data_IF_738758057199
#
_entry.id   IF_738758057199
#
_cell.length_a   1.000
_cell.length_b   1.000
_cell.length_c   1.000
_cell.angle_alpha   90.00
_cell.angle_beta   90.00
_cell.angle_gamma   90.00
#
_symmetry.space_group_name_H-M   'P 1'
#
loop_
_entity.id
_entity.type
_entity.pdbx_description
1 polymer ?
#
# COMPACT_ATOMS: atom_id res chain seq x y z
N UNK A 1 -42.93 33.17 -51.82
CA UNK A 1 -41.80 33.69 -50.80
C UNK A 1 -42.22 33.41 -49.33
N UNK A 2 -41.25 31.98 -49.34
CA UNK A 2 -41.23 31.35 -47.88
C UNK A 2 -39.50 30.96 -47.59
N UNK A 3 -38.50 31.40 -47.43
CA UNK A 3 -37.39 31.09 -47.13
C UNK A 3 -37.06 30.81 -45.98
N UNK A 4 -36.89 30.22 -45.59
CA UNK A 4 -37.00 29.74 -43.58
C UNK A 4 -35.12 29.22 -44.14
N UNK A 5 -34.08 30.46 -43.53
CA UNK A 5 -32.48 30.06 -43.44
C UNK A 5 -31.98 29.48 -42.18
N UNK A 6 -32.43 28.30 -41.89
CA UNK A 6 -31.59 27.69 -40.73
C UNK A 6 -30.09 28.00 -40.59
N UNK A 7 -29.82 28.85 -40.13
CA UNK A 7 -28.06 28.96 -39.60
C UNK A 7 -27.98 27.57 -38.84
N UNK A 8 -26.97 27.07 -39.46
CA UNK A 8 -26.06 26.02 -38.64
C UNK A 8 -25.05 26.35 -37.43
N UNK A 9 -25.89 26.32 -36.29
CA UNK A 9 -25.20 26.62 -34.91
C UNK A 9 -24.37 25.41 -34.77
N UNK A 10 -23.15 25.46 -35.30
CA UNK A 10 -21.74 24.43 -35.10
C UNK A 10 -21.27 24.58 -33.50
N UNK A 11 -22.15 23.86 -32.80
CA UNK A 11 -21.90 23.60 -31.14
C UNK A 11 -20.38 22.32 -30.87
N UNK A 12 -19.64 23.30 -31.09
CA UNK A 12 -18.07 22.69 -30.52
C UNK A 12 -18.37 22.29 -29.36
N UNK A 13 -18.67 21.22 -29.19
CA UNK A 13 -18.24 19.90 -28.02
C UNK A 13 -17.04 20.02 -27.50
N UNK A 14 -16.22 21.07 -27.07
CA UNK A 14 -14.89 20.41 -26.46
C UNK A 14 -14.70 19.58 -25.91
N UNK A 15 -14.93 18.39 -25.81
CA UNK A 15 -14.22 17.49 -24.90
C UNK A 15 -13.42 17.91 -24.45
N UNK A 16 -12.79 18.77 -22.62
CA UNK A 16 -11.84 19.10 -22.67
C UNK A 16 -11.97 17.50 -21.48
N UNK A 17 -11.02 16.61 -21.44
CA UNK A 17 -10.65 15.60 -21.57
C UNK A 17 -10.28 15.74 -19.77
N UNK A 18 -10.63 15.68 -18.91
CA UNK A 18 -10.62 15.84 -17.51
C UNK A 18 -9.50 15.17 -17.30
N UNK A 19 -7.81 15.67 -16.88
CA UNK A 19 -7.00 14.38 -15.72
C UNK A 19 -7.99 14.06 -14.56
N UNK A 20 -8.05 12.45 -14.15
CA UNK A 20 -8.56 11.76 -12.87
C UNK A 20 -7.50 11.70 -12.13
N UNK A 21 -7.87 12.65 -11.12
CA UNK A 21 -7.51 12.41 -9.73
C UNK A 21 -8.02 11.70 -9.27
N UNK A 22 -8.25 10.51 -8.48
CA UNK A 22 -8.93 9.70 -7.76
C UNK A 22 -8.13 9.20 -6.27
N UNK A 23 -8.81 9.35 -4.79
CA UNK A 23 -8.37 8.71 -3.85
C UNK A 23 -8.74 7.41 -3.87
N UNK A 24 -8.11 6.40 -3.43
CA UNK A 24 -8.77 5.01 -3.14
C UNK A 24 -10.18 4.63 -2.26
N UNK A 25 -10.84 4.34 -2.17
CA UNK A 25 -12.18 4.67 -1.19
C UNK A 25 -12.54 2.97 -0.87
N UNK A 26 -11.37 1.83 -1.50
CA UNK A 26 -11.69 0.62 -1.19
C UNK A 26 -10.60 0.35 0.51
N UNK A 27 -11.47 -0.53 1.22
CA UNK A 27 -10.88 -1.05 2.66
C UNK A 27 -9.37 -1.70 2.01
N UNK A 28 -8.37 -1.88 3.01
CA UNK A 28 -7.37 -3.04 3.02
C UNK A 28 -7.87 -3.73 3.43
N UNK A 29 -7.65 -5.37 2.68
CA UNK A 29 -8.15 -6.55 2.88
C UNK A 29 -6.57 -7.42 3.34
N UNK A 30 -6.66 -8.47 4.19
CA UNK A 30 -5.41 -9.09 4.69
C UNK A 30 -5.89 -10.63 3.97
N UNK A 31 -5.22 -11.70 4.86
CA UNK A 31 -4.90 -13.03 4.21
C UNK A 31 -6.40 -13.83 4.36
N UNK A 32 -7.37 -13.42 5.01
CA UNK A 32 -8.81 -13.64 5.42
C UNK A 32 -9.28 -13.71 3.86
N UNK A 33 -9.25 -12.78 2.67
CA UNK A 33 -9.80 -12.53 1.82
C UNK A 33 -9.43 -13.02 0.72
N UNK A 34 -8.23 -13.76 0.82
CA UNK A 34 -6.98 -14.18 -0.74
C UNK A 34 -6.66 -15.95 -0.23
N UNK A 35 -7.21 -15.98 1.24
CA UNK A 35 -7.38 -17.31 1.24
C UNK A 35 -5.92 -17.55 1.45
N UNK A 36 -4.87 -17.18 2.33
CA UNK A 36 -3.21 -17.56 2.83
C UNK A 36 -3.53 -18.99 2.97
N UNK A 37 -2.62 -20.28 3.00
CA UNK A 37 -2.24 -21.06 3.42
C UNK A 37 -1.87 -21.19 4.80
N UNK A 38 -2.15 -21.55 5.48
CA UNK A 38 -2.40 -21.69 7.14
C UNK A 38 -1.62 -22.64 7.48
N UNK A 39 -0.02 -22.27 7.99
CA UNK A 39 0.76 -23.35 9.00
C UNK A 39 0.65 -23.10 10.08
N UNK A 40 0.63 -23.85 11.27
CA UNK A 40 0.41 -24.35 12.96
C UNK A 40 -0.19 -22.53 13.23
N UNK A 41 -1.24 -22.05 12.51
CA UNK A 41 -1.85 -20.99 12.93
C UNK A 41 -1.15 -19.64 12.74
N UNK A 42 -0.44 -19.71 11.61
CA UNK A 42 0.18 -18.64 11.26
C UNK A 42 -0.31 -18.87 9.67
N UNK A 43 -1.16 -17.52 9.25
CA UNK A 43 -1.26 -17.32 8.06
C UNK A 43 -0.24 -17.09 6.98
N UNK A 44 0.55 -17.84 5.60
CA UNK A 44 1.79 -17.52 5.23
C UNK A 44 1.32 -17.30 3.62
N UNK A 45 2.04 -16.72 2.61
CA UNK A 45 1.55 -16.31 1.63
C UNK A 45 3.14 -16.60 0.81
N UNK A 46 3.20 -17.37 0.25
CA UNK A 46 4.71 -17.64 -1.02
C UNK A 46 4.41 -16.93 -2.17
N UNK A 47 5.45 -16.07 -2.45
CA UNK A 47 5.31 -14.79 -3.39
C UNK A 47 7.03 -15.37 -4.12
N UNK A 48 7.27 -15.83 -5.17
CA UNK A 48 8.39 -16.11 -5.91
C UNK A 48 9.17 -16.36 -4.89
N UNK A 49 10.46 -15.82 -4.36
CA UNK A 49 11.27 -16.66 -3.09
C UNK A 49 10.90 -16.34 -2.54
N UNK A 50 9.93 -15.20 -1.84
CA UNK A 50 9.66 -14.60 -0.61
C UNK A 50 8.48 -15.14 -0.27
N UNK A 51 8.46 -15.34 1.49
CA UNK A 51 7.48 -16.12 2.14
C UNK A 51 6.41 -14.95 2.99
N UNK A 52 5.69 -14.63 2.70
CA UNK A 52 4.46 -13.45 3.08
C UNK A 52 4.07 -13.40 4.53
N UNK A 53 4.26 -12.82 5.75
CA UNK A 53 3.68 -13.44 6.96
C UNK A 53 2.59 -12.95 7.43
N UNK A 54 2.49 -11.67 6.55
CA UNK A 54 1.21 -11.23 7.15
C UNK A 54 1.16 -9.99 5.21
N UNK A 55 -0.15 -9.49 4.97
CA UNK A 55 -0.57 -8.76 3.72
C UNK A 55 -1.66 -7.91 4.10
N UNK A 56 -1.20 -6.64 3.49
CA UNK A 56 -2.29 -5.38 3.12
C UNK A 56 -2.79 -5.24 1.40
N UNK A 57 -3.39 -5.46 1.40
CA UNK A 57 -4.18 -5.67 -0.37
C UNK A 57 -5.26 -4.50 -0.49
N UNK A 58 -5.26 -3.48 -1.53
CA UNK A 58 -6.31 -3.10 -1.69
C UNK A 58 -6.23 -2.72 -3.76
N UNK A 59 -7.41 -2.50 -4.30
CA UNK A 59 -7.33 -2.14 -5.57
C UNK A 59 -7.36 -0.84 -5.82
N UNK A 60 -6.62 -0.42 -7.37
CA UNK A 60 -7.20 1.03 -7.60
C UNK A 60 -7.53 0.77 -9.45
N UNK A 61 -8.60 1.67 -9.16
CA UNK A 61 -9.32 1.81 -10.85
C UNK A 61 -8.81 2.85 -11.41
N UNK A 62 -7.91 2.31 -13.11
CA UNK A 62 -7.71 2.89 -14.19
C UNK A 62 -8.04 3.09 -15.04
N UNK A 63 -8.67 4.28 -15.92
CA UNK A 63 -9.48 4.57 -17.27
C UNK A 63 -8.29 3.67 -18.28
N UNK A 64 -7.03 2.96 -17.67
CA UNK A 64 -6.28 2.57 -18.86
C UNK A 64 -6.31 0.43 -18.79
N UNK A 65 -7.17 0.08 -17.67
CA UNK A 65 -7.64 -1.42 -17.59
C UNK A 65 -9.25 -1.40 -17.05
N UNK A 66 -9.72 -2.24 -17.93
CA UNK A 66 -11.18 -2.64 -17.80
C UNK A 66 -11.62 -3.39 -16.33
N UNK A 67 -10.58 -4.12 -15.89
CA UNK A 67 -10.36 -4.35 -14.17
C UNK A 67 -9.05 -3.73 -13.58
N UNK A 68 -9.32 -3.86 -12.18
CA UNK A 68 -8.45 -2.79 -11.64
C UNK A 68 -6.79 -3.27 -11.57
N UNK A 69 -6.27 -2.65 -11.18
CA UNK A 69 -4.89 -3.05 -10.79
C UNK A 69 -4.86 -3.05 -9.09
N UNK A 70 -3.84 -4.38 -8.57
CA UNK A 70 -4.04 -4.21 -7.01
C UNK A 70 -2.50 -3.83 -7.10
N UNK A 71 -2.50 -3.38 -5.61
CA UNK A 71 -1.06 -2.88 -4.64
C UNK A 71 -1.61 -4.23 -3.33
N UNK A 72 -0.47 -4.81 -3.47
CA UNK A 72 -0.21 -5.28 -1.94
C UNK A 72 1.35 -5.34 -1.61
N UNK A 73 1.09 -5.21 0.36
CA UNK A 73 2.00 -4.69 0.93
C UNK A 73 2.35 -6.00 1.63
N UNK A 74 3.28 -6.57 1.83
CA UNK A 74 3.89 -7.89 2.15
C UNK A 74 5.01 -7.66 3.33
N UNK A 75 4.72 -8.65 4.82
CA UNK A 75 6.11 -8.41 5.19
C UNK A 75 6.25 -9.68 5.51
N UNK A 76 7.32 -9.65 5.95
CA UNK A 76 8.15 -10.57 6.95
C UNK A 76 9.53 -9.88 7.60
N UNK A 77 9.61 -11.19 8.75
CA UNK A 77 9.79 -11.04 10.24
C UNK A 77 11.38 -11.91 9.70
N UNK A 78 12.58 -11.52 10.25
CA UNK A 78 13.75 -12.30 10.18
C UNK A 78 14.11 -11.76 11.71
N UNK A 79 14.71 -12.53 12.52
CA UNK A 79 15.09 -12.44 13.87
C UNK A 79 16.73 -12.97 14.22
N UNK A 80 17.11 -11.91 14.69
CA UNK A 80 18.89 -12.10 14.55
C UNK A 80 19.14 -13.14 15.58
N UNK A 81 19.88 -14.08 14.80
CA UNK A 81 20.72 -15.31 15.64
C UNK A 81 21.60 -14.77 16.85
N UNK A 82 22.23 -13.91 16.14
CA UNK A 82 23.50 -13.21 17.34
C UNK A 82 23.07 -12.26 18.38
N UNK A 83 22.02 -11.73 17.99
CA UNK A 83 21.21 -10.43 18.68
C UNK A 83 20.00 -10.89 18.82
N UNK A 84 19.45 -11.76 19.87
CA UNK A 84 17.99 -11.77 20.16
C UNK A 84 16.98 -10.43 20.52
N UNK A 85 17.36 -9.20 20.82
CA UNK A 85 17.23 -7.82 20.84
C UNK A 85 16.84 -7.42 19.30
N UNK A 86 17.19 -7.63 18.36
CA UNK A 86 16.75 -7.06 17.35
C UNK A 86 16.20 -8.22 16.58
N UNK A 87 15.40 -7.32 15.81
CA UNK A 87 14.88 -8.47 14.20
C UNK A 87 14.66 -7.48 13.11
N UNK A 88 15.37 -8.09 11.88
CA UNK A 88 14.74 -7.78 10.28
C UNK A 88 13.36 -7.57 9.97
N UNK A 89 12.56 -6.43 9.67
CA UNK A 89 11.36 -6.58 9.28
C UNK A 89 11.96 -6.26 7.73
N UNK A 90 11.32 -6.95 6.79
CA UNK A 90 11.37 -6.87 4.92
C UNK A 90 9.56 -6.50 5.21
N UNK A 91 9.56 -5.22 4.17
CA UNK A 91 8.20 -4.77 3.80
C UNK A 91 8.63 -4.89 2.23
N UNK A 92 7.86 -5.62 1.66
CA UNK A 92 8.09 -6.07 -0.11
C UNK A 92 6.32 -5.20 -0.81
N UNK A 93 6.36 -4.45 -1.66
CA UNK A 93 5.17 -3.95 -2.53
C UNK A 93 5.39 -4.50 -3.76
N UNK A 94 4.15 -4.81 -3.96
CA UNK A 94 3.83 -5.88 -4.95
C UNK A 94 2.72 -4.64 -5.86
N UNK A 95 3.15 -4.80 -6.97
CA UNK A 95 2.13 -4.76 -8.14
C UNK A 95 1.14 -5.75 -8.91
N UNK A 96 0.05 -6.00 -8.85
CA UNK A 96 -1.08 -7.02 -9.20
C UNK A 96 -1.26 -6.28 -10.90
N UNK A 97 -1.42 -6.79 -11.75
CA UNK A 97 -1.96 -6.83 -12.89
C UNK A 97 -2.78 -7.11 -14.19
N UNK A 98 -3.55 -6.95 -14.56
CA UNK A 98 -4.11 -8.28 -15.07
C UNK A 98 -3.70 -8.72 -16.77
N UNK A 99 -3.64 -10.14 -17.10
CA UNK A 99 -2.76 -10.46 -17.95
C UNK A 99 -2.53 -9.58 -19.06
N UNK A 100 -4.01 -9.33 -19.67
CA UNK A 100 -4.27 -8.95 -21.06
C UNK A 100 -4.15 -7.63 -21.64
N UNK A 101 -4.30 -6.67 -20.02
CA UNK A 101 -4.58 -5.29 -20.71
C UNK A 101 -3.47 -3.85 -20.48
N UNK A 102 -2.61 -4.59 -19.23
CA UNK A 102 -1.92 -3.11 -18.85
C UNK A 102 -0.38 -4.49 -19.06
N UNK A 103 0.06 -4.04 -20.29
CA UNK A 103 1.35 -4.74 -20.66
C UNK A 103 2.27 -3.53 -20.21
N UNK A 104 2.93 -3.40 -18.70
CA UNK A 104 3.56 -2.15 -18.41
C UNK A 104 5.47 -2.58 -19.17
N UNK A 105 5.91 -3.49 -19.35
CA UNK A 105 6.65 -3.40 -20.42
C UNK A 105 6.50 -2.64 -21.92
N UNK A 106 5.51 -1.62 -22.12
CA UNK A 106 5.16 -1.51 -23.41
C UNK A 106 5.69 0.06 -23.18
N UNK A 107 6.11 0.55 -23.94
CA UNK A 107 6.23 2.03 -24.14
C UNK A 107 5.21 2.95 -24.52
N UNK A 108 4.05 1.88 -24.89
CA UNK A 108 2.33 2.99 -24.67
C UNK A 108 2.17 3.61 -23.40
N UNK A 109 2.39 3.55 -22.29
CA UNK A 109 1.92 4.36 -21.36
C UNK A 109 3.07 4.30 -20.10
N UNK A 110 3.28 5.49 -19.66
CA UNK A 110 4.43 5.97 -18.75
C UNK A 110 3.90 5.67 -16.95
N UNK A 111 4.86 4.78 -16.11
CA UNK A 111 3.79 5.16 -14.64
C UNK A 111 4.83 5.46 -13.28
N UNK A 112 5.05 5.83 -12.64
CA UNK A 112 5.30 5.92 -11.28
C UNK A 112 4.75 5.51 -9.93
N UNK A 113 5.81 4.77 -9.63
CA UNK A 113 5.03 4.81 -7.60
C UNK A 113 6.05 5.38 -6.92
N UNK A 114 5.44 6.50 -5.89
CA UNK A 114 5.95 7.29 -5.67
C UNK A 114 5.13 6.81 -4.22
N UNK A 115 6.40 6.08 -2.98
CA UNK A 115 6.42 5.56 -2.03
C UNK A 115 6.63 6.71 -0.52
N UNK A 116 5.77 7.16 0.31
CA UNK A 116 5.76 8.15 1.43
C UNK A 116 6.53 7.34 2.09
N UNK A 117 7.69 7.15 2.20
CA UNK A 117 8.84 6.07 3.64
C UNK A 117 9.01 7.24 4.36
N UNK A 118 9.19 8.53 4.37
CA UNK A 118 9.74 9.50 5.23
C UNK A 118 8.59 9.58 6.48
N UNK A 119 7.62 9.35 6.09
CA UNK A 119 5.83 9.86 7.19
C UNK A 119 6.15 8.76 7.97
N UNK A 120 6.10 8.92 8.97
CA UNK A 120 6.31 7.91 9.78
C UNK A 120 5.45 6.71 10.25
N UNK A 121 5.82 5.58 10.05
CA UNK A 121 4.55 4.23 9.79
C UNK A 121 4.10 4.46 11.26
N UNK A 122 4.76 5.08 12.22
CA UNK A 122 3.87 5.02 13.98
C UNK A 122 2.71 6.65 13.58
N UNK A 123 2.50 6.91 13.01
CA UNK A 123 1.61 8.54 13.04
C UNK A 123 0.76 8.40 12.00
N UNK A 124 0.57 7.26 10.92
CA UNK A 124 -0.63 7.20 10.31
C UNK A 124 -1.59 6.24 11.20
N UNK A 125 -2.63 6.28 11.20
CA UNK A 125 -3.64 5.64 11.72
C UNK A 125 -5.10 5.55 11.21
N UNK A 126 -5.74 4.46 10.99
CA UNK A 126 -7.17 4.33 10.63
C UNK A 126 -8.06 3.95 12.29
N UNK A 127 -9.35 5.14 12.25
CA UNK A 127 -9.75 5.76 12.98
C UNK A 127 -10.18 3.93 13.81
N UNK A 128 -10.63 4.27 14.72
CA UNK A 128 -11.84 2.97 15.52
C UNK A 128 -11.48 2.25 15.02
N UNK A 129 -10.13 1.74 15.25
CA UNK A 129 -9.92 -0.08 14.67
C UNK A 129 -8.88 -0.12 15.86
N UNK A 130 -8.81 -1.17 16.08
CA UNK A 130 -7.12 -2.31 16.75
C UNK A 130 -6.23 -1.78 15.54
N UNK A 131 -4.83 -1.23 16.40
CA UNK A 131 -3.94 -0.95 15.11
C UNK A 131 -3.65 -2.23 14.05
N UNK A 132 -3.72 -3.60 14.63
CA UNK A 132 -3.09 -4.64 13.82
C UNK A 132 -4.43 -5.30 12.65
N UNK A 133 -5.26 -5.17 12.85
CA UNK A 133 -6.78 -5.59 12.19
C UNK A 133 -7.07 -3.84 11.36
N UNK A 134 -7.32 -2.84 11.69
CA UNK A 134 -7.67 -1.67 11.25
C UNK A 134 -7.37 -1.36 9.78
N UNK A 135 -8.39 -1.35 8.87
CA UNK A 135 -8.32 -1.03 7.89
C UNK A 135 -9.53 0.05 7.70
N UNK A 136 -8.53 1.00 6.11
CA UNK A 136 -9.67 1.97 6.01
C UNK A 136 -8.57 2.48 4.73
N UNK A 137 -9.32 4.03 4.48
CA UNK A 137 -8.96 4.53 3.00
C UNK A 137 -7.84 5.56 3.05
N UNK A 138 -7.07 6.52 2.76
CA UNK A 138 -5.94 7.41 2.44
C UNK A 138 -7.14 8.48 2.89
N UNK A 139 -8.29 8.95 3.00
CA UNK A 139 -8.74 10.02 3.51
C UNK A 139 -8.72 9.78 5.04
N UNK A 140 -9.11 8.43 5.53
CA UNK A 140 -8.85 8.22 6.72
C UNK A 140 -7.54 8.37 7.44
N UNK A 141 -6.78 7.84 7.11
CA UNK A 141 -5.42 8.29 7.26
C UNK A 141 -4.93 9.70 6.82
N UNK A 142 -4.94 10.33 6.29
CA UNK A 142 -4.17 11.63 5.80
C UNK A 142 -5.25 12.85 5.55
N UNK A 143 -6.54 12.67 6.37
CA UNK A 143 -7.67 13.41 5.70
C UNK A 143 -7.96 13.95 4.30
N UNK A 144 -9.39 14.25 4.54
CA UNK A 144 -9.41 14.71 2.83
C UNK A 144 -8.96 15.43 1.98
N UNK A 145 -9.12 16.84 2.90
CA UNK A 145 -8.26 17.83 2.22
C UNK A 145 -6.88 17.67 2.12
N UNK A 146 -6.21 16.90 2.82
CA UNK A 146 -4.55 16.69 2.54
C UNK A 146 -4.49 15.49 1.40
N UNK A 147 -5.30 14.55 0.92
CA UNK A 147 -5.80 14.12 -0.14
C UNK A 147 -5.39 14.72 -0.82
N UNK A 148 -7.23 15.01 -1.04
CA UNK A 148 -7.16 16.26 -2.66
C UNK A 148 -5.95 17.23 -2.67
N UNK A 149 -5.72 17.86 -1.77
CA UNK A 149 -4.14 18.21 -2.14
C UNK A 149 -3.43 18.41 -2.45
N UNK A 150 -2.84 16.70 -2.24
CA UNK A 150 -2.13 15.28 -2.74
C UNK A 150 -1.86 15.82 -3.65
N UNK A 151 -3.02 14.84 -4.17
CA UNK A 151 -3.59 14.66 -5.66
C UNK A 151 -3.53 15.62 -6.55
N UNK A 152 -4.28 16.89 -6.41
CA UNK A 152 -4.38 17.77 -7.41
C UNK A 152 -2.68 18.61 -7.53
N UNK A 153 -1.55 18.45 -6.51
CA UNK A 153 -0.26 19.03 -6.79
C UNK A 153 0.29 17.86 -7.91
N UNK A 154 0.15 16.69 -7.66
CA UNK A 154 1.04 15.57 -8.19
C UNK A 154 0.49 15.95 -9.47
N UNK A 155 -1.35 15.94 -10.53
CA UNK A 155 -1.63 16.06 -11.29
C UNK A 155 -0.91 17.75 -11.93
N UNK A 156 -1.03 18.64 -11.74
CA UNK A 156 -0.16 19.82 -11.60
C UNK A 156 1.04 19.46 -12.17
N UNK A 157 1.72 18.93 -11.29
CA UNK A 157 2.99 18.84 -11.43
C UNK A 157 3.54 18.17 -12.64
N UNK A 158 2.58 16.95 -13.02
CA UNK A 158 2.68 15.70 -13.72
C UNK A 158 2.16 16.97 -15.62
N UNK A 159 1.25 17.30 -15.65
CA UNK A 159 0.83 18.52 -16.18
C UNK A 159 1.83 19.72 -17.14
N UNK A 160 2.52 19.56 -15.94
CA UNK A 160 3.69 20.66 -15.78
C UNK A 160 5.30 20.05 -16.90
N UNK A 161 5.16 18.89 -16.40
CA UNK A 161 6.66 18.06 -16.82
C UNK A 161 6.20 17.77 -18.64
N UNK A 162 4.75 17.14 -18.70
CA UNK A 162 4.45 16.32 -20.45
C UNK A 162 4.27 17.65 -20.77
N UNK A 163 4.38 18.82 -20.69
CA UNK A 163 4.28 19.94 -21.21
C UNK A 163 5.71 20.71 -21.53
N UNK A 164 6.55 20.23 -21.06
CA UNK A 164 7.97 20.11 -21.33
C UNK A 164 8.94 19.40 -22.39
N UNK A 165 8.03 18.39 -22.84
CA UNK A 165 8.55 17.48 -24.26
C UNK A 165 9.32 16.09 -22.97
N UNK A 166 8.80 16.36 -22.28
CA UNK A 166 9.96 15.16 -21.40
C UNK A 166 9.55 13.88 -21.65
N UNK A 167 9.70 13.20 -22.85
CA UNK A 167 9.39 11.55 -22.95
C UNK A 167 9.66 11.04 -22.12
N UNK A 168 11.04 10.88 -21.14
CA UNK A 168 11.80 10.29 -20.45
C UNK A 168 10.88 10.07 -19.40
N UNK A 169 10.40 8.61 -19.54
CA UNK A 169 9.78 8.24 -17.34
C UNK A 169 10.84 8.58 -16.37
N UNK A 170 11.95 7.72 -16.68
CA UNK A 170 12.76 7.90 -15.47
C UNK A 170 12.84 9.74 -14.90
N UNK A 171 12.83 10.55 -15.98
CA UNK A 171 12.97 12.26 -15.51
C UNK A 171 11.62 12.79 -15.26
N UNK A 172 10.42 12.31 -15.78
CA UNK A 172 9.70 12.03 -15.51
C UNK A 172 9.06 12.10 -13.79
N UNK A 173 9.38 10.64 -13.44
CA UNK A 173 9.23 10.38 -12.12
C UNK A 173 10.13 11.25 -11.01
N UNK A 174 11.10 10.88 -11.51
CA UNK A 174 12.44 12.01 -10.62
C UNK A 174 11.92 13.40 -10.47
N UNK A 175 11.29 14.04 -11.24
CA UNK A 175 11.15 15.09 -10.94
C UNK A 175 9.89 15.23 -9.91
N UNK A 176 8.69 14.74 -10.74
CA UNK A 176 7.74 14.31 -9.44
C UNK A 176 8.29 14.16 -7.98
N UNK A 177 9.07 12.98 -7.92
CA UNK A 177 9.64 13.00 -6.71
C UNK A 177 10.12 14.44 -6.11
N UNK A 178 11.24 14.72 -6.86
CA UNK A 178 11.41 16.20 -6.34
C UNK A 178 10.57 17.45 -5.90
N UNK A 179 9.56 17.50 -6.89
CA UNK A 179 8.20 18.48 -6.68
C UNK A 179 7.62 18.02 -5.21
N UNK A 180 7.23 17.20 -5.38
CA UNK A 180 6.31 16.20 -4.13
C UNK A 180 6.87 16.22 -2.41
N UNK A 181 7.71 16.33 -2.55
CA UNK A 181 9.14 16.25 -1.60
C UNK A 181 9.50 17.79 -0.84
N UNK A 182 9.56 18.33 -2.30
CA UNK A 182 10.25 20.20 -1.70
C UNK A 182 9.37 20.54 -1.10
N UNK A 183 7.78 20.33 -1.63
CA UNK A 183 6.48 20.92 -1.62
C UNK A 183 5.21 20.22 -0.68
N UNK A 184 5.33 20.59 0.22
CA UNK A 184 4.41 19.86 1.17
C UNK A 184 2.57 20.31 1.13
N UNK A 185 1.77 19.67 0.92
CA UNK A 185 0.53 20.98 0.98
C UNK A 185 0.08 20.86 2.44
N UNK A 186 0.02 22.75 2.39
CA UNK A 186 -0.63 23.27 3.94
C UNK A 186 -1.28 22.27 4.56
N UNK A 187 -2.76 21.56 3.87
CA UNK A 187 -3.47 20.83 4.33
C UNK A 187 -2.81 19.24 5.08
N UNK A 188 -1.90 18.96 4.74
CA UNK A 188 -1.20 17.88 5.03
C UNK A 188 -0.15 18.05 6.38
N UNK A 189 0.29 19.26 6.91
CA UNK A 189 1.29 19.70 7.22
C UNK A 189 1.02 18.94 8.93
N UNK A 190 -0.12 19.50 9.97
CA UNK A 190 -0.64 18.87 11.20
C UNK A 190 -0.16 17.40 11.16
N UNK A 191 -0.73 16.69 10.15
CA UNK A 191 -0.20 14.76 10.18
C UNK A 191 1.00 14.35 9.91
N UNK A 192 1.85 15.50 9.48
CA UNK A 192 3.52 15.16 9.20
C UNK A 192 4.32 15.27 10.20
N UNK A 193 5.08 14.45 11.02
CA UNK A 193 5.65 14.64 11.92
C UNK A 193 6.99 15.94 12.14
N UNK A 194 6.81 16.52 12.87
CA UNK A 194 7.28 17.71 13.04
C UNK A 194 7.18 19.16 12.48
N UNK A 195 6.10 18.77 11.37
CA UNK A 195 5.76 19.84 10.08
C UNK A 195 6.90 20.02 9.09
N UNK A 196 7.74 18.80 9.17
CA UNK A 196 8.94 18.99 7.96
C UNK A 196 8.91 18.43 6.89
N UNK A 197 7.49 18.69 6.42
CA UNK A 197 7.33 17.66 4.94
C UNK A 197 6.93 16.23 5.04
N UNK A 198 7.18 15.42 4.26
CA UNK A 198 7.01 14.08 3.47
C UNK A 198 8.23 13.22 4.02
N UNK A 199 8.93 13.66 4.25
CA UNK A 199 10.60 13.12 4.36
C UNK A 199 11.27 12.58 3.28
N UNK A 200 11.44 10.99 3.29
CA UNK A 200 11.89 10.65 2.27
C UNK A 200 10.99 10.24 1.19
N UNK A 201 10.56 10.52 0.09
CA UNK A 201 9.45 9.62 -0.92
C UNK A 201 10.78 9.18 -1.50
N UNK A 202 10.15 7.87 -1.83
CA UNK A 202 11.38 6.92 -2.72
C UNK A 202 10.22 6.39 -4.09
N UNK A 203 10.95 6.79 -5.26
CA UNK A 203 9.86 6.66 -6.45
C UNK A 203 10.65 5.07 -7.02
N UNK A 204 9.68 4.65 -7.72
CA UNK A 204 9.77 3.40 -8.62
C UNK A 204 9.14 3.60 -10.34
N UNK A 205 9.91 3.09 -11.11
CA UNK A 205 9.17 3.61 -12.96
C UNK A 205 8.56 1.66 -12.67
N UNK A 206 7.00 2.56 -13.05
CA UNK A 206 6.28 0.79 -13.06
C UNK A 206 6.46 0.11 -14.52
N UNK A 207 6.48 0.91 -15.75
CA UNK A 207 7.07 1.07 -17.09
C UNK A 207 8.09 0.69 -17.75
N UNK A 208 8.42 0.29 -18.92
CA UNK A 208 9.29 0.22 -20.07
C UNK A 208 10.17 -0.62 -19.08
N UNK A 209 11.61 -0.64 -19.60
CA UNK A 209 12.64 -1.18 -19.78
C UNK A 209 12.97 -1.57 -17.98
N UNK A 210 12.90 -0.65 -17.08
CA UNK A 210 12.99 -0.68 -15.44
C UNK A 210 11.62 -0.87 -14.52
N UNK A 211 10.64 -1.08 -15.23
CA UNK A 211 9.48 -2.41 -14.46
C UNK A 211 10.52 -3.51 -13.94
N UNK A 212 9.32 -3.59 -12.83
CA UNK A 212 9.99 -4.80 -12.03
C UNK A 212 9.46 -6.11 -12.94
N UNK A 213 10.41 -7.13 -13.14
CA UNK A 213 9.78 -8.32 -14.10
C UNK A 213 8.68 -9.15 -12.81
N UNK A 214 7.58 -9.89 -13.39
CA UNK A 214 6.78 -10.45 -12.57
C UNK A 214 7.82 -11.40 -11.65
N UNK A 215 7.23 -11.61 -10.91
CA UNK A 215 7.18 -13.10 -9.68
C UNK A 215 6.43 -13.87 -10.35
N UNK A 216 7.10 -15.19 -10.00
CA UNK A 216 7.11 -16.38 -10.24
C UNK A 216 5.69 -16.27 -8.98
N UNK A 217 4.08 -16.45 -9.70
CA UNK A 217 3.03 -16.85 -8.67
C UNK A 217 3.58 -18.50 -8.01
N UNK A 218 3.09 -18.51 -6.82
CA UNK A 218 2.76 -19.42 -5.87
C UNK A 218 1.19 -19.87 -6.55
N UNK A 219 1.42 -21.66 -6.18
CA UNK A 219 0.16 -21.92 -6.61
C UNK A 219 -0.96 -21.64 -5.32
N UNK A 220 -0.03 -22.08 -4.65
CA UNK A 220 -0.61 -21.98 -2.80
C UNK A 220 -1.46 -20.85 -2.42
N UNK A 221 -1.16 -19.27 -2.79
CA UNK A 221 -1.64 -18.55 -2.39
C UNK A 221 -1.61 -17.19 -3.28
N UNK A 222 -3.04 -16.33 -3.74
CA UNK A 222 -2.76 -15.58 -4.60
C UNK A 222 -2.94 -13.96 -3.77
N UNK A 223 -1.08 -13.65 -3.55
CA UNK A 223 -1.10 -11.80 -3.07
C UNK A 223 -1.88 -11.04 -3.89
N UNK A 224 -3.11 -10.84 -4.31
CA UNK A 224 -3.50 -10.59 -5.06
C UNK A 224 -5.39 -10.30 -4.65
N UNK A 225 -6.15 -9.73 -4.77
CA UNK A 225 -7.71 -10.07 -4.82
C UNK A 225 -7.92 -10.46 -6.19
N UNK A 226 -7.34 -10.19 -7.39
CA UNK A 226 -7.41 -10.34 -8.99
C UNK A 226 -7.01 -11.62 -9.54
N UNK A 227 -8.16 -12.75 -9.89
CA UNK A 227 -7.52 -13.92 -10.56
C UNK A 227 -7.02 -13.86 -12.02
N UNK A 228 -5.85 -14.45 -11.46
CA UNK A 228 -4.79 -14.51 -12.61
C UNK A 228 -4.28 -13.43 -12.59
N UNK A 229 -3.81 -12.64 -12.00
CA UNK A 229 -3.16 -11.44 -12.08
C UNK A 229 -1.52 -11.31 -12.09
N UNK A 230 -0.52 -11.14 -13.09
CA UNK A 230 0.42 -10.36 -13.07
C UNK A 230 1.00 -9.99 -11.98
N UNK A 231 1.65 -10.72 -10.34
CA UNK A 231 2.35 -9.79 -10.01
C UNK A 231 3.77 -9.21 -9.76
N UNK A 232 4.12 -8.10 -9.57
CA UNK A 232 5.69 -7.59 -9.83
C UNK A 232 6.26 -6.95 -8.70
N UNK A 233 7.30 -7.10 -8.34
CA UNK A 233 8.03 -6.61 -6.74
C UNK A 233 8.46 -5.51 -6.92
N UNK A 234 7.86 -4.35 -6.78
CA UNK A 234 7.79 -2.71 -7.28
C UNK A 234 9.18 -2.30 -6.14
N UNK A 235 8.43 -2.83 -4.99
CA UNK A 235 9.77 -1.85 -3.77
C UNK A 235 9.99 -2.68 -3.08
N UNK A 236 11.16 -2.93 -2.22
CA UNK A 236 11.59 -3.91 -1.30
C UNK A 236 12.40 -3.28 0.16
N UNK A 237 11.94 -2.99 1.02
CA UNK A 237 12.85 -2.29 2.35
C UNK A 237 13.11 -3.03 3.33
N UNK A 238 14.12 -3.46 3.99
CA UNK A 238 14.75 -3.84 5.27
C UNK A 238 14.99 -2.52 5.99
N UNK A 239 14.27 -3.19 7.20
CA UNK A 239 14.44 -2.22 8.81
C UNK A 239 14.71 -3.18 9.74
N UNK A 240 16.27 -2.58 10.64
CA UNK A 240 16.07 -3.20 11.56
C UNK A 240 15.87 -2.73 12.54
N UNK A 241 15.00 -3.44 13.56
CA UNK A 241 14.35 -2.79 14.92
C UNK A 241 14.24 -3.81 15.64
N UNK A 242 14.61 -2.51 17.24
CA UNK A 242 14.58 -3.35 18.18
C UNK A 242 13.22 -3.97 18.61
N UNK A 243 13.29 -5.43 19.50
CA UNK A 243 12.64 -5.91 20.03
C UNK A 243 11.46 -5.55 21.57
N UNK A 244 12.05 -4.71 22.06
CA UNK A 244 11.64 -4.49 23.61
C UNK A 244 10.94 -3.02 23.87
N UNK A 245 10.75 -2.52 22.47
CA UNK A 245 10.12 -1.23 22.75
C UNK A 245 8.72 -1.25 22.01
N UNK A 246 8.09 -2.00 21.55
CA UNK A 246 7.04 -2.32 20.26
C UNK A 246 7.77 -1.47 19.13
N UNK A 247 8.68 -1.29 18.72
CA UNK A 247 9.07 -0.42 17.41
C UNK A 247 8.97 -1.59 16.09
N UNK A 248 9.04 -2.63 16.28
CA UNK A 248 8.96 -3.41 15.79
C UNK A 248 7.30 -3.46 15.02
N UNK A 249 6.54 -4.16 16.27
CA UNK A 249 5.20 -4.03 15.95
C UNK A 249 4.97 -2.55 15.11
N UNK A 250 5.13 -0.93 15.64
CA UNK A 250 4.80 -0.49 15.11
C UNK A 250 5.03 0.02 13.40
N UNK A 251 6.22 -0.42 12.85
CA UNK A 251 7.18 -0.56 11.40
C UNK A 251 6.08 -1.65 10.58
N UNK A 252 6.47 -2.55 11.23
CA UNK A 252 5.13 -3.71 10.81
C UNK A 252 3.40 -3.34 10.25
N UNK A 253 3.08 -2.64 11.49
CA UNK A 253 1.55 -2.07 11.04
C UNK A 253 1.25 -1.12 10.45
N UNK A 254 2.56 0.19 10.32
CA UNK A 254 2.50 1.31 9.74
C UNK A 254 1.79 1.27 8.59
N UNK A 255 1.17 2.73 7.95
CA UNK A 255 0.84 2.89 7.02
C UNK A 255 1.96 3.41 5.89
N UNK A 256 1.83 3.10 5.17
CA UNK A 256 2.52 3.76 3.68
C UNK A 256 1.57 4.33 2.50
N UNK A 257 1.66 5.86 2.25
CA UNK A 257 1.00 6.13 1.22
C UNK A 257 1.69 6.09 0.25
N UNK A 258 1.11 5.60 -1.05
CA UNK A 258 1.93 5.32 -2.52
C UNK A 258 0.86 5.83 -3.16
N UNK A 259 1.53 6.82 -3.90
CA UNK A 259 0.92 7.27 -5.26
C UNK A 259 1.42 7.06 -6.49
N UNK A 260 0.66 6.59 -6.95
CA UNK A 260 0.08 6.09 -8.63
C UNK A 260 -0.03 6.76 -9.82
N UNK A 261 0.92 7.16 -10.51
CA UNK A 261 0.19 7.96 -11.77
C UNK A 261 0.98 6.79 -12.75
N UNK A 262 0.28 7.40 -13.75
CA UNK A 262 0.07 6.62 -14.92
C UNK A 262 -0.63 7.59 -16.36
N UNK A 263 0.10 7.65 -17.28
CA UNK A 263 0.14 8.75 -18.14
C UNK A 263 0.71 8.11 -19.25
N UNK A 264 -0.21 8.35 -20.63
CA UNK A 264 0.08 8.37 -22.01
C UNK A 264 0.95 9.68 -22.01
N UNK A 265 2.59 9.39 -22.51
CA UNK A 265 3.51 10.53 -23.02
C UNK A 265 3.32 11.10 -24.19
N UNK A 266 2.04 10.81 -25.13
CA UNK A 266 1.43 11.46 -26.70
C UNK A 266 0.29 11.96 -26.51
N UNK A 267 -0.40 12.00 -25.21
CA UNK A 267 -1.58 12.70 -24.84
C UNK A 267 -1.46 12.95 -23.64
N UNK A 268 -0.69 14.61 -23.46
CA UNK A 268 -0.74 15.49 -22.01
C UNK A 268 -1.89 15.57 -21.60
N UNK A 269 -3.28 15.45 -21.89
CA UNK A 269 -4.64 15.08 -21.20
C UNK A 269 -5.07 14.08 -20.14
N UNK A 270 -4.24 12.92 -20.27
CA UNK A 270 -4.52 11.14 -20.18
C UNK A 270 -4.21 10.71 -19.00
N UNK A 271 -2.83 12.10 -18.25
CA UNK A 271 -2.54 11.18 -16.56
C UNK A 271 -3.83 11.33 -15.03
N UNK A 272 -3.16 10.48 -15.04
CA UNK A 272 -4.17 9.90 -13.66
C UNK A 272 -3.14 9.90 -12.88
N UNK A 273 -3.71 10.02 -11.70
CA UNK A 273 -3.16 10.20 -10.01
C UNK A 273 -4.04 9.40 -8.88
N UNK A 274 -3.87 8.34 -8.49
CA UNK A 274 -4.32 7.24 -7.54
C UNK A 274 -3.52 7.11 -6.64
N UNK A 275 -4.03 7.84 -5.01
CA UNK A 275 -3.28 7.80 -3.72
C UNK A 275 -3.31 5.95 -3.20
N UNK A 276 -3.22 5.89 -2.84
CA UNK A 276 -2.66 4.14 -1.65
C UNK A 276 -2.58 4.33 -0.45
N UNK A 277 -3.31 3.70 0.73
CA UNK A 277 -2.62 3.73 2.07
C UNK A 277 -2.77 2.24 2.40
N UNK A 278 -1.52 1.89 2.40
CA UNK A 278 -0.99 0.56 2.64
C UNK A 278 -0.76 0.10 3.70
N UNK A 279 -1.26 -0.89 4.24
CA UNK A 279 -0.71 -1.24 5.79
C UNK A 279 -1.13 -3.10 5.80
N UNK A 280 -0.31 -3.58 6.50
CA UNK A 280 -1.10 -5.24 6.89
C UNK A 280 -2.00 -5.43 7.43
N UNK A 281 -2.44 -5.94 7.08
CA UNK A 281 -3.90 -6.50 8.41
C UNK A 281 -3.93 -7.95 8.89
N UNK A 282 -3.77 -7.63 9.92
CA UNK A 282 -3.59 -9.21 10.63
C UNK A 282 -5.20 -9.82 10.75
N UNK A 283 -4.78 -11.16 10.41
CA UNK A 283 -6.33 -12.14 10.73
C UNK A 283 -6.39 -11.92 12.18
N UNK A 284 -8.08 -12.71 12.15
CA UNK A 284 -8.90 -12.35 13.56
C UNK A 284 -8.37 -13.83 13.72
N UNK A 285 -8.39 -15.10 13.45
CA UNK A 285 -8.16 -16.41 13.69
C UNK A 285 -6.98 -16.38 14.76
N UNK A 286 -5.75 -15.58 15.35
CA UNK A 286 -4.91 -15.81 16.23
C UNK A 286 -5.37 -15.78 17.79
N UNK A 287 -6.57 -15.63 18.12
CA UNK A 287 -7.71 -15.67 19.59
C UNK A 287 -8.58 -17.03 19.10
N UNK A 288 -8.02 -18.67 18.97
CA UNK A 288 -8.28 -20.16 19.04
C UNK A 288 -8.19 -20.00 20.78
N UNK A 289 -9.44 -19.32 21.70
CA UNK A 289 -9.53 -19.65 23.18
C UNK A 289 -9.10 -21.57 23.25
N UNK A 290 -7.96 -21.76 23.78
CA UNK A 290 -7.59 -22.84 24.64
C UNK A 290 -8.87 -23.64 24.93
N UNK A 291 -9.58 -24.44 24.60
CA UNK A 291 -10.44 -25.43 24.82
C UNK A 291 -9.78 -26.79 24.92
N UNK A 292 -9.30 -26.63 26.64
CA UNK A 292 -8.56 -27.87 27.14
C UNK A 292 -9.62 -29.14 27.13
N UNK A 293 -9.05 -29.97 26.25
CA UNK A 293 -9.54 -31.37 26.70
C UNK A 293 -8.48 -32.51 27.34
N UNK A 294 -8.77 -32.60 28.37
CA UNK A 294 -8.11 -33.77 29.71
C UNK A 294 -7.56 -35.10 28.75
N UNK A 295 -6.62 -34.76 29.53
CA UNK A 295 -5.86 -36.13 30.14
C UNK A 295 -5.69 -37.20 29.20
N UNK A 296 -4.73 -37.53 28.68
CA UNK A 296 -4.09 -38.98 28.71
C UNK A 296 -2.38 -38.62 28.04
N UNK A 297 -1.81 -39.35 29.20
CA UNK A 297 -0.21 -39.72 29.48
C UNK A 297 0.29 -40.19 28.00
N UNK A 298 2.12 -39.70 27.81
CA UNK A 298 2.90 -40.25 27.56
C UNK A 298 3.25 -41.32 26.48
N UNK A 299 3.91 -41.16 25.63
CA UNK A 299 5.48 -41.27 25.30
C UNK A 299 6.24 -40.80 24.70
N UNK A 300 7.43 -40.63 24.96
CA UNK A 300 8.00 -39.28 24.21
C UNK A 300 8.94 -39.71 22.51
N UNK A 301 9.42 -38.25 21.95
CA UNK A 301 10.69 -37.78 21.21
C UNK A 301 10.82 -36.69 21.40
N UNK A 302 12.07 -35.83 21.53
CA UNK A 302 12.52 -34.45 21.22
C UNK A 302 11.94 -33.89 20.22
N UNK A 303 11.53 -33.02 20.54
CA UNK A 303 11.40 -31.26 19.63
C UNK A 303 11.20 -30.54 21.06
N UNK A 304 12.57 -29.38 20.76
CA UNK A 304 11.82 -28.04 22.08
C UNK A 304 11.63 -27.25 20.57
N UNK A 305 10.26 -26.74 21.03
CA UNK A 305 9.88 -25.74 20.09
C UNK A 305 10.02 -25.15 21.32
N UNK A 306 10.44 -23.36 21.15
CA UNK A 306 10.09 -22.25 22.01
C UNK A 306 9.45 -21.35 21.57
N UNK A 307 7.85 -21.39 21.73
CA UNK A 307 7.14 -20.31 21.73
C UNK A 307 6.22 -19.97 22.68
N UNK A 308 6.24 -19.56 23.26
CA UNK A 308 5.31 -19.66 24.92
C UNK A 308 6.08 -18.28 25.57
N UNK A 309 5.42 -17.22 24.76
CA UNK A 309 4.77 -15.91 25.92
C UNK A 309 3.75 -15.20 25.13
N UNK A 310 2.50 -15.42 25.43
CA UNK A 310 1.96 -14.94 27.17
C UNK A 310 1.71 -13.85 26.78
N UNK A 311 0.56 -13.36 25.56
CA UNK A 311 0.20 -11.75 25.88
C UNK A 311 -1.13 -11.85 27.10
N UNK A 312 -0.87 -11.71 28.49
CA UNK A 312 -1.52 -11.79 29.36
C UNK A 312 -2.22 -10.11 29.28
N UNK A 313 -3.19 -10.17 29.19
CA UNK A 313 -4.27 -8.49 29.22
C UNK A 313 -4.20 -8.55 30.98
N UNK A 314 -3.25 -7.33 31.56
CA UNK A 314 -3.72 -6.77 32.72
C UNK A 314 -4.64 -6.23 32.92
N UNK A 315 -6.30 -6.95 33.23
CA UNK A 315 -7.20 -5.78 33.38
C UNK A 315 -6.76 -5.35 35.02
N UNK A 316 -6.49 -4.14 35.24
CA UNK A 316 -6.54 -3.25 36.35
C UNK A 316 -7.59 -2.87 37.17
N UNK A 317 -8.10 -4.00 38.01
CA UNK A 317 -8.85 -3.26 39.04
C UNK A 317 -8.33 -1.93 39.81
N UNK A 318 -9.03 -1.47 39.58
CA UNK A 318 -9.65 0.14 40.75
C UNK A 318 -10.66 -0.46 41.91
N UNK A 319 -10.27 -0.86 42.84
CA UNK A 319 -10.88 -0.62 44.08
C UNK A 319 -10.81 0.53 45.12
N UNK A 320 -11.75 1.43 45.00
CA UNK A 320 -11.59 2.28 46.76
C UNK A 320 -10.29 2.27 46.74
N UNK A 321 -9.87 3.91 47.42
CA UNK A 321 -9.58 4.30 48.51
C UNK A 321 -10.69 5.33 48.98
N UNK A 322 -11.27 5.07 50.42
CA UNK A 322 -12.13 5.51 51.08
C UNK A 322 -11.00 6.58 52.44
N UNK A 323 -11.42 7.55 52.92
CA UNK A 323 -10.85 8.39 53.83
C UNK A 323 -9.99 9.35 53.60
N UNK A 324 -10.53 11.02 53.58
CA UNK A 324 -10.96 11.68 54.31
C UNK A 324 -12.19 12.73 54.00
#
# INVERSE_FOLDING_TARGET
MFGCEHKYLRILFLFIFLSVSQAQDQTLVGCDAVHCPTNYKTSTCPVGNTTLSLLGITSLNTSLASSPLTWTLGTQVTYDSSNKSLASLDQDYFLGTPPTILNLTSNTYHGCALFFAGVSATNLSFPNTPHESGSGTCNDALSTSCVTDLLAQSQSELNILLSSDSSNESKVCSALQSALQSKTPTSCTDILPNHNGWGNIIVRELTGSNAAPFSQKSSDCNATTGENYNLSLVQSTRTSAALSSGTLQKLMFGITPVLTIIYDPKNNASGESHLSCLKVVATSQGEVADTDPAEKKSDGTVGKSVWGWGLGFVLGFWGAYASL
#
